data_IF_595514951032
#
_entry.id   IF_595514951032
#
_cell.length_a   1.000
_cell.length_b   1.000
_cell.length_c   1.000
_cell.angle_alpha   90.00
_cell.angle_beta   90.00
_cell.angle_gamma   90.00
#
_symmetry.space_group_name_H-M   'P 1'
#
loop_
_entity.id
_entity.type
_entity.pdbx_description
1 polymer ?
#
# COMPACT_ATOMS: atom_id res chain seq x y z
N UNK A 1 -5.94 15.37 17.33
CA UNK A 1 -5.48 14.78 15.80
C UNK A 1 -4.47 16.00 15.57
N UNK A 2 -3.13 15.39 15.47
CA UNK A 2 -2.30 16.32 14.91
C UNK A 2 -2.33 17.20 13.66
N UNK A 3 -1.70 18.04 13.67
CA UNK A 3 -1.73 18.63 11.64
C UNK A 3 -0.64 18.36 11.54
N UNK A 4 -0.02 17.17 11.79
CA UNK A 4 1.03 16.79 10.83
C UNK A 4 0.47 15.88 9.53
N UNK A 5 1.83 16.67 8.31
CA UNK A 5 1.35 15.83 7.27
C UNK A 5 2.55 14.55 6.71
N UNK A 6 2.25 14.05 6.31
CA UNK A 6 3.11 13.14 5.84
C UNK A 6 3.07 12.90 4.24
N UNK A 7 4.34 12.88 3.89
CA UNK A 7 4.46 13.09 2.71
C UNK A 7 5.06 11.74 2.03
N UNK A 8 4.53 10.70 0.87
CA UNK A 8 4.94 9.53 0.62
C UNK A 8 5.80 9.80 -0.32
N UNK A 9 6.80 9.05 -0.46
CA UNK A 9 7.72 8.60 -1.19
C UNK A 9 7.87 8.65 -2.57
N UNK A 10 8.69 8.97 -3.33
CA UNK A 10 8.75 8.78 -5.31
C UNK A 10 8.75 6.87 -5.33
N UNK A 11 8.86 5.98 -4.51
CA UNK A 11 8.94 4.79 -4.60
C UNK A 11 7.43 4.06 -4.02
N UNK A 12 7.17 4.85 -3.10
CA UNK A 12 5.50 4.53 -3.01
C UNK A 12 4.64 4.96 -3.67
N UNK A 13 4.79 5.88 -4.24
CA UNK A 13 4.19 6.62 -5.66
C UNK A 13 4.28 5.66 -7.00
N UNK A 14 5.46 5.34 -7.16
CA UNK A 14 5.28 3.96 -8.23
C UNK A 14 4.83 3.05 -8.08
N UNK A 15 4.85 2.46 -6.70
CA UNK A 15 4.04 1.55 -6.24
C UNK A 15 2.62 1.16 -6.59
N UNK A 16 2.21 2.31 -6.28
CA UNK A 16 0.87 2.57 -5.82
C UNK A 16 0.36 2.52 -7.61
N UNK A 17 0.99 3.43 -8.36
CA UNK A 17 1.25 3.07 -9.65
C UNK A 17 0.86 1.59 -10.53
N UNK A 18 2.04 0.96 -9.85
CA UNK A 18 2.11 0.15 -11.00
C UNK A 18 0.91 -1.29 -10.38
N UNK A 19 0.57 -0.80 -8.41
CA UNK A 19 -1.10 -1.46 -7.87
C UNK A 19 -1.72 -1.09 -8.84
N UNK A 20 -2.52 -0.12 -9.29
CA UNK A 20 -3.48 0.26 -9.69
C UNK A 20 -3.56 0.03 -11.31
N UNK A 21 -2.21 -0.50 -12.08
CA UNK A 21 -2.26 -1.03 -13.30
C UNK A 21 -2.41 -2.38 -13.35
N UNK A 22 -2.04 -2.71 -12.40
CA UNK A 22 -1.74 -4.65 -11.72
C UNK A 22 -3.91 -4.79 -11.93
N UNK A 23 -4.03 -3.93 -10.68
CA UNK A 23 -5.80 -3.99 -10.65
C UNK A 23 -6.59 -4.06 -11.40
N UNK A 24 -6.39 -2.55 -12.08
CA UNK A 24 -6.84 -2.64 -13.88
C UNK A 24 -7.05 -4.12 -14.92
N UNK A 25 -5.81 -4.64 -14.67
CA UNK A 25 -5.61 -5.24 -15.83
C UNK A 25 -5.82 -6.82 -15.19
N UNK A 26 -6.09 -6.87 -14.13
CA UNK A 26 -6.76 -8.52 -13.63
C UNK A 26 -7.29 -8.71 -12.78
N UNK A 27 -8.26 -7.34 -12.79
CA UNK A 27 -9.13 -7.20 -11.35
C UNK A 27 -9.25 -8.08 -10.26
N UNK A 28 -8.32 -8.10 -9.82
CA UNK A 28 -7.86 -8.69 -8.34
C UNK A 28 -7.29 -7.63 -7.28
N UNK A 29 -7.50 -8.19 -6.51
CA UNK A 29 -6.64 -7.28 -5.42
C UNK A 29 -7.11 -5.74 -4.48
N UNK A 30 -7.48 -5.73 -3.47
CA UNK A 30 -7.73 -4.27 -2.90
C UNK A 30 -8.86 -4.10 -2.23
N UNK A 31 -9.65 -3.56 -1.83
CA UNK A 31 -11.12 -3.12 -1.30
C UNK A 31 -11.03 -1.86 -2.14
N UNK A 32 -11.69 -0.87 -2.18
CA UNK A 32 -12.30 0.75 -2.65
C UNK A 32 -11.20 1.73 -2.17
N UNK A 33 -11.24 1.28 -0.35
CA UNK A 33 -10.67 1.71 0.78
C UNK A 33 -8.98 1.85 0.16
N UNK A 34 -8.35 0.49 -0.17
CA UNK A 34 -6.88 0.27 -1.03
C UNK A 34 -6.63 1.12 -2.04
N UNK A 35 -7.91 0.98 -3.37
CA UNK A 35 -7.62 1.83 -4.37
C UNK A 35 -7.58 3.13 -4.15
N UNK A 36 -8.53 3.95 -3.38
CA UNK A 36 -8.54 5.27 -2.97
C UNK A 36 -7.36 5.74 -2.42
N UNK A 37 -6.48 4.73 -1.74
CA UNK A 37 -5.02 4.70 -0.96
C UNK A 37 -3.99 4.72 -2.43
N UNK A 38 -4.10 3.94 -3.23
CA UNK A 38 -3.02 4.06 -3.56
C UNK A 38 -3.47 5.07 -5.15
N UNK A 39 -4.64 5.61 -5.06
CA UNK A 39 -4.98 7.11 -6.07
C UNK A 39 -3.87 8.29 -4.77
N UNK A 40 -4.01 8.79 -3.61
CA UNK A 40 -3.58 9.06 -3.00
C UNK A 40 -2.30 9.06 -3.12
N UNK A 41 -1.44 8.10 -2.92
CA UNK A 41 -0.27 7.89 -3.14
C UNK A 41 0.46 7.86 -4.24
N UNK A 42 -0.10 7.23 -5.28
CA UNK A 42 0.29 8.10 -6.82
C UNK A 42 0.36 9.03 -6.83
N UNK A 43 -0.21 10.24 -6.70
CA UNK A 43 -0.40 11.74 -6.70
C UNK A 43 0.67 12.12 -5.82
N UNK A 44 1.38 11.23 -4.41
CA UNK A 44 1.90 11.94 -3.24
C UNK A 44 1.25 12.82 -2.84
N UNK A 45 -0.03 12.90 -2.51
CA UNK A 45 -0.94 13.66 -1.78
C UNK A 45 -0.42 13.12 -0.34
N UNK A 46 -0.14 14.67 0.69
CA UNK A 46 0.09 14.61 1.84
C UNK A 46 -1.05 13.26 2.91
N UNK A 47 -0.31 12.32 3.61
CA UNK A 47 -1.34 11.84 4.50
C UNK A 47 -1.57 12.75 6.24
N UNK A 48 -2.71 12.25 6.38
CA UNK A 48 -2.64 12.07 7.95
C UNK A 48 -1.94 11.79 8.85
N UNK A 49 -2.09 11.50 10.46
CA UNK A 49 -1.66 10.44 11.19
C UNK A 49 -2.69 9.37 10.78
N UNK A 50 -3.96 9.60 10.98
CA UNK A 50 -4.85 8.67 10.93
C UNK A 50 -4.44 7.46 9.72
N UNK A 51 -4.14 7.93 8.67
CA UNK A 51 -3.66 7.26 7.46
C UNK A 51 -2.02 6.45 7.73
N UNK A 52 -1.79 7.05 8.38
CA UNK A 52 -0.27 6.30 8.74
C UNK A 52 -0.85 5.26 9.02
N UNK A 53 -1.25 5.09 10.68
CA UNK A 53 -1.85 4.28 11.65
C UNK A 53 -3.10 3.24 10.72
N UNK A 54 -3.63 3.51 9.85
CA UNK A 54 -4.33 2.76 9.03
C UNK A 54 -3.32 2.03 7.82
N UNK A 55 -2.46 2.57 7.39
CA UNK A 55 -1.54 1.71 6.67
C UNK A 55 -0.69 0.87 7.58
N UNK A 56 -0.17 1.02 8.53
CA UNK A 56 0.40 0.32 9.64
C UNK A 56 -0.39 -0.90 10.09
N UNK A 57 -1.27 -0.51 10.19
CA UNK A 57 -2.37 -1.83 10.33
C UNK A 57 -3.05 -2.74 9.32
N UNK A 58 -3.24 -1.71 7.96
CA UNK A 58 -3.62 -3.01 6.98
C UNK A 58 -1.65 -3.77 6.85
N UNK A 59 -0.80 -3.70 6.81
CA UNK A 59 0.45 -4.12 6.37
C UNK A 59 0.75 -5.47 7.34
N UNK A 60 0.40 -5.04 8.96
CA UNK A 60 0.75 -5.68 10.20
C UNK A 60 -0.26 -6.99 9.50
N UNK A 61 -1.73 -7.25 9.24
CA UNK A 61 -2.34 -8.13 9.32
C UNK A 61 -1.79 -8.97 7.65
N UNK A 62 -1.69 -8.14 6.56
CA UNK A 62 -1.74 -8.33 5.41
C UNK A 62 0.11 -9.38 5.03
N UNK A 63 0.43 -9.01 5.94
CA UNK A 63 1.86 -9.98 5.89
C UNK A 63 2.66 -11.11 5.01
N UNK A 64 1.30 -11.92 5.82
CA UNK A 64 1.13 -13.54 5.74
C UNK A 64 0.39 -13.79 4.30
N UNK A 65 -0.04 -12.81 3.44
CA UNK A 65 -0.68 -13.15 2.18
C UNK A 65 0.58 -13.31 1.46
N UNK A 66 1.96 -13.10 1.97
CA UNK A 66 3.07 -12.97 0.85
C UNK A 66 3.13 -14.82 0.55
N UNK A 67 2.74 -15.56 1.33
CA UNK A 67 2.84 -17.20 1.34
C UNK A 67 1.47 -17.48 1.04
N UNK A 68 0.88 -16.52 0.17
CA UNK A 68 -0.20 -17.49 -0.57
C UNK A 68 0.21 -18.10 -2.11
N UNK A 69 -0.48 -19.55 -2.08
CA UNK A 69 0.29 -20.08 -3.34
C UNK A 69 -0.47 -20.12 -4.33
N UNK A 70 -1.77 -19.77 -4.76
CA UNK A 70 -2.94 -19.65 -5.77
C UNK A 70 -1.95 -18.76 -6.95
N UNK A 71 -1.42 -17.64 -6.47
CA UNK A 71 -1.07 -17.18 -7.76
C UNK A 71 0.67 -16.40 -7.28
N UNK A 72 1.07 -15.81 -8.24
CA UNK A 72 2.94 -15.40 -7.70
C UNK A 72 2.87 -14.08 -7.09
N UNK A 73 3.08 -14.01 -5.66
CA UNK A 73 4.10 -12.55 -5.26
C UNK A 73 5.13 -11.77 -6.22
N UNK A 74 5.33 -10.61 -6.55
CA UNK A 74 6.61 -10.22 -7.59
C UNK A 74 5.86 -9.88 -9.18
N UNK A 75 5.28 -10.95 -9.42
CA UNK A 75 4.88 -11.18 -10.73
C UNK A 75 4.12 -10.05 -11.49
N UNK A 76 4.41 -9.44 -12.70
CA UNK A 76 3.54 -8.58 -13.45
C UNK A 76 2.63 -9.66 -14.42
N UNK A 77 2.96 -10.62 -14.95
CA UNK A 77 1.99 -11.40 -15.87
C UNK A 77 1.10 -12.40 -15.01
N UNK A 78 1.12 -12.98 -13.89
CA UNK A 78 0.22 -13.64 -13.17
C UNK A 78 0.19 -12.87 -11.49
N UNK A 79 -0.09 -12.01 -11.15
CA UNK A 79 0.42 -11.02 -9.87
C UNK A 79 -0.79 -11.80 -8.98
N UNK A 80 -0.49 -12.35 -7.66
CA UNK A 80 -1.25 -12.63 -6.44
C UNK A 80 -2.00 -11.22 -5.90
N UNK A 81 -3.63 -11.63 -5.84
CA UNK A 81 -4.65 -10.42 -5.10
C UNK A 81 -3.65 -9.71 -3.97
N UNK A 82 -2.69 -10.38 -2.98
CA UNK A 82 -2.37 -9.78 -2.03
C UNK A 82 -1.11 -9.48 -2.57
N UNK A 83 -0.56 -9.45 -3.66
CA UNK A 83 0.55 -8.72 -4.43
C UNK A 83 -0.07 -7.27 -4.38
N UNK A 84 -1.08 -7.50 -5.43
CA UNK A 84 -1.97 -6.17 -5.81
C UNK A 84 -2.21 -5.58 -5.15
N UNK A 85 -2.76 -6.11 -3.47
CA UNK A 85 -3.12 -4.81 -2.63
C UNK A 85 -2.06 -4.14 -1.60
N UNK A 86 -1.02 -5.33 -1.94
CA UNK A 86 0.42 -4.42 -1.04
C UNK A 86 0.83 -3.38 -1.96
N UNK A 87 1.12 -3.80 -2.81
CA UNK A 87 1.48 -2.93 -4.13
C UNK A 87 0.33 -1.35 -3.86
N UNK A 88 -0.52 -1.66 -3.98
CA UNK A 88 -1.76 -0.32 -3.89
C UNK A 88 -1.70 0.15 -2.33
N UNK A 89 -1.09 -0.43 -1.51
CA UNK A 89 -0.87 0.56 0.09
C UNK A 89 0.46 0.92 -0.27
N UNK A 90 1.60 0.92 -1.34
CA UNK A 90 2.83 1.42 -1.13
C UNK A 90 4.21 0.78 -1.50
N UNK A 91 4.04 -0.24 -1.38
CA UNK A 91 4.73 -1.77 -1.21
C UNK A 91 5.60 -1.95 -0.21
N UNK A 92 6.49 -2.73 -0.62
CA UNK A 92 7.89 -2.96 0.94
C UNK A 92 8.10 -1.38 1.83
N UNK A 93 8.36 -0.24 0.72
CA UNK A 93 8.26 0.88 1.13
C UNK A 93 7.20 1.67 1.80
N UNK A 94 6.29 1.23 1.46
CA UNK A 94 5.15 2.13 2.19
C UNK A 94 5.02 1.69 3.94
N UNK A 95 5.35 -0.02 3.37
CA UNK A 95 5.46 -0.68 5.19
C UNK A 95 6.41 -0.01 5.85
N UNK A 96 7.61 0.29 5.34
CA UNK A 96 9.05 0.71 5.92
C UNK A 96 8.30 2.01 6.21
N UNK A 97 8.05 3.01 5.72
CA UNK A 97 7.32 3.89 6.29
C UNK A 97 6.13 4.38 7.01
N UNK A 98 5.24 3.30 7.09
CA UNK A 98 4.08 3.37 8.10
C UNK A 98 4.68 2.84 9.34
N UNK A 99 5.76 2.04 9.12
CA UNK A 99 6.23 1.37 10.60
C UNK A 99 6.75 2.83 11.72
N UNK A 100 7.73 3.15 10.78
CA UNK A 100 8.73 4.39 11.20
C UNK A 100 7.86 5.67 11.73
N UNK A 101 7.15 5.63 11.14
CA UNK A 101 6.31 7.24 11.53
C UNK A 101 4.65 6.34 12.61
N UNK A 102 4.72 5.48 12.60
CA UNK A 102 3.25 4.85 13.49
C UNK A 102 3.70 4.87 14.83
N UNK A 103 5.41 4.36 14.50
CA UNK A 103 6.01 4.24 15.90
C UNK A 103 6.21 6.07 16.34
N UNK A 104 6.62 6.86 15.94
CA UNK A 104 6.20 8.53 16.62
C UNK A 104 5.11 8.59 17.26
N UNK A 105 3.85 7.98 16.31
CA UNK A 105 2.50 8.27 16.94
C UNK A 105 2.45 8.15 18.24
N UNK A 106 2.59 7.22 18.52
CA UNK A 106 2.65 5.85 19.97
C UNK A 106 3.01 6.38 21.11
#
# INVERSE_FOLDING_TARGET
MSDERFKPTAKMAANAKKGLELRAKFHRGGTEVGFHRAEQLARQDELGEEDIKSMHSYFARHAVDKEGKSHEWGSDENPSAGYIAWLLWGGDEGKAWADRYAAKLA
#
